data_IF_432527693369
#
_entry.id   IF_432527693369
#
_cell.length_a   1.000
_cell.length_b   1.000
_cell.length_c   1.000
_cell.angle_alpha   90.00
_cell.angle_beta   90.00
_cell.angle_gamma   90.00
#
_symmetry.space_group_name_H-M   'P 1'
#
loop_
_entity.id
_entity.type
_entity.pdbx_description
1 polymer ?
#
# COMPACT_ATOMS: atom_id res chain seq x y z
N UNK A 1 -36.68 32.60 -39.52
CA UNK A 1 -36.03 32.94 -37.80
C UNK A 1 -35.27 32.07 -37.28
N UNK A 2 -34.04 32.71 -37.03
CA UNK A 2 -32.89 32.16 -36.33
C UNK A 2 -32.67 30.51 -35.70
N UNK A 3 -32.15 30.39 -36.11
CA UNK A 3 -30.82 28.74 -34.98
C UNK A 3 -30.76 29.25 -33.88
N UNK A 4 -30.74 28.13 -32.62
CA UNK A 4 -29.68 28.59 -31.68
C UNK A 4 -29.75 26.77 -31.54
N UNK A 5 -28.43 26.14 -32.01
CA UNK A 5 -28.43 24.72 -31.75
C UNK A 5 -27.25 25.07 -31.14
N UNK A 6 -26.86 25.27 -29.53
CA UNK A 6 -25.47 25.36 -28.68
C UNK A 6 -25.77 24.69 -27.37
N UNK A 7 -24.52 24.23 -27.04
CA UNK A 7 -24.67 23.77 -25.85
C UNK A 7 -24.44 22.78 -25.41
N UNK A 8 -23.32 21.30 -25.11
CA UNK A 8 -22.29 21.38 -24.58
C UNK A 8 -22.31 21.18 -23.41
N UNK A 9 -21.93 20.69 -22.85
CA UNK A 9 -20.95 19.50 -22.68
C UNK A 9 -21.27 18.40 -21.58
N UNK A 10 -21.00 17.69 -21.89
CA UNK A 10 -20.62 16.38 -21.05
C UNK A 10 -19.82 16.49 -20.36
N UNK A 11 -19.79 16.81 -19.01
CA UNK A 11 -19.22 17.14 -17.85
C UNK A 11 -18.72 15.57 -16.97
N UNK A 12 -18.02 14.20 -17.59
CA UNK A 12 -17.53 13.29 -16.86
C UNK A 12 -16.29 13.74 -16.63
N UNK A 13 -15.88 14.27 -16.24
CA UNK A 13 -14.97 14.80 -15.47
C UNK A 13 -14.07 13.21 -14.72
N UNK A 14 -13.13 13.13 -15.71
CA UNK A 14 -11.96 11.98 -15.32
C UNK A 14 -12.26 11.36 -14.15
N UNK A 15 -12.10 10.19 -13.63
CA UNK A 15 -11.66 9.55 -13.02
C UNK A 15 -11.19 8.26 -12.75
N UNK A 16 -10.51 8.00 -14.33
CA UNK A 16 -9.61 6.53 -14.55
C UNK A 16 -8.46 6.70 -14.68
N UNK A 17 -7.67 7.61 -14.23
CA UNK A 17 -6.47 7.53 -14.71
C UNK A 17 -5.43 7.50 -12.86
N UNK A 18 -6.21 7.65 -12.00
CA UNK A 18 -5.58 7.21 -10.76
C UNK A 18 -5.25 5.71 -10.12
N UNK A 19 -6.35 5.06 -10.48
CA UNK A 19 -6.36 3.59 -10.43
C UNK A 19 -5.12 3.00 -11.31
N UNK A 20 -4.86 3.39 -12.51
CA UNK A 20 -4.08 2.33 -13.16
C UNK A 20 -2.29 2.30 -12.57
N UNK A 21 -2.34 3.52 -12.04
CA UNK A 21 -1.27 4.28 -11.46
C UNK A 21 -0.49 3.25 -10.00
N UNK A 22 -1.35 3.03 -9.48
CA UNK A 22 -1.96 2.21 -8.21
C UNK A 22 -1.62 0.44 -8.48
N UNK A 23 -2.58 0.38 -9.17
CA UNK A 23 -2.19 -1.10 -9.64
C UNK A 23 -0.94 -1.74 -10.38
N UNK A 24 -0.42 -0.78 -10.70
CA UNK A 24 1.07 -0.68 -11.83
C UNK A 24 1.98 -0.74 -10.44
N UNK A 25 2.41 0.13 -9.84
CA UNK A 25 3.17 0.53 -8.56
C UNK A 25 2.90 -0.29 -7.38
N UNK A 26 2.33 -0.96 -6.69
CA UNK A 26 2.02 -1.25 -5.87
C UNK A 26 2.68 -2.42 -5.59
N UNK A 27 2.53 -3.42 -6.83
CA UNK A 27 2.72 -5.07 -6.68
C UNK A 27 4.39 -4.55 -6.58
N UNK A 28 5.12 -3.70 -7.31
CA UNK A 28 6.46 -3.36 -7.02
C UNK A 28 6.78 -2.54 -5.59
N UNK A 29 5.77 -2.04 -5.08
CA UNK A 29 6.34 -1.31 -3.66
C UNK A 29 6.06 -2.54 -2.81
N UNK A 30 5.41 -3.53 -2.67
CA UNK A 30 4.71 -4.76 -1.70
C UNK A 30 6.21 -5.85 -1.83
N UNK A 31 6.43 -6.11 -3.63
CA UNK A 31 7.65 -6.66 -3.38
C UNK A 31 8.92 -6.16 -2.80
N UNK A 32 8.83 -4.62 -3.07
CA UNK A 32 10.38 -3.67 -2.27
C UNK A 32 10.36 -3.59 -0.71
N UNK A 33 9.38 -3.82 -0.34
CA UNK A 33 9.06 -3.49 1.11
C UNK A 33 9.02 -5.02 1.55
N UNK A 34 9.09 -6.27 0.68
CA UNK A 34 9.20 -7.55 1.39
C UNK A 34 11.17 -8.03 1.32
N UNK A 35 11.30 -7.67 0.30
CA UNK A 35 12.75 -7.45 0.12
C UNK A 35 13.80 -7.09 0.82
N UNK A 36 13.26 -5.71 1.74
CA UNK A 36 14.18 -4.93 2.89
C UNK A 36 13.38 -5.70 3.75
N UNK A 37 12.40 -6.00 3.98
CA UNK A 37 12.16 -7.04 5.43
C UNK A 37 13.30 -8.43 5.47
N UNK A 38 12.80 -8.87 4.27
CA UNK A 38 14.30 -9.79 4.14
C UNK A 38 15.47 -9.69 4.03
N UNK A 39 16.30 -8.48 3.81
CA UNK A 39 17.45 -8.05 3.71
C UNK A 39 17.76 -7.55 5.30
N UNK A 40 16.65 -6.92 5.86
CA UNK A 40 17.01 -6.21 6.97
C UNK A 40 16.94 -7.29 8.28
N UNK A 41 16.27 -8.63 8.03
CA UNK A 41 16.80 -10.08 8.81
C UNK A 41 16.46 -9.42 10.45
N UNK A 42 17.21 -10.19 11.03
CA UNK A 42 17.01 -10.41 12.73
C UNK A 42 16.99 -9.29 13.38
N UNK A 43 17.11 -8.13 12.76
CA UNK A 43 17.33 -7.01 13.30
C UNK A 43 15.96 -6.37 13.48
N UNK A 44 14.81 -6.60 13.17
CA UNK A 44 13.37 -6.68 13.32
C UNK A 44 12.89 -6.90 14.33
N UNK A 45 13.22 -5.92 15.23
CA UNK A 45 12.01 -6.26 16.40
C UNK A 45 10.73 -7.17 16.37
N UNK A 46 10.15 -8.15 17.00
CA UNK A 46 9.53 -9.25 16.47
C UNK A 46 9.51 -10.00 15.26
N UNK A 47 10.78 -10.32 14.76
CA UNK A 47 11.32 -11.39 13.63
C UNK A 47 10.93 -12.76 13.58
N UNK A 48 10.78 -13.60 13.22
CA UNK A 48 11.29 -14.89 13.70
C UNK A 48 12.53 -15.78 13.80
N UNK A 49 12.66 -16.73 14.64
CA UNK A 49 14.36 -16.55 15.07
C UNK A 49 14.69 -17.57 14.08
N UNK A 50 14.34 -18.22 13.44
CA UNK A 50 14.45 -19.22 12.28
C UNK A 50 14.65 -18.71 11.21
N UNK A 51 15.52 -17.75 10.20
CA UNK A 51 15.50 -17.91 9.05
C UNK A 51 15.19 -17.83 8.17
N UNK A 52 14.52 -19.48 7.72
CA UNK A 52 13.75 -20.40 6.41
C UNK A 52 12.51 -19.76 7.01
N UNK A 53 12.36 -19.05 7.81
CA UNK A 53 10.59 -18.42 8.37
C UNK A 53 10.40 -17.08 8.23
N UNK A 54 11.71 -16.27 7.67
CA UNK A 54 11.88 -15.23 7.25
C UNK A 54 10.75 -14.50 5.69
N UNK A 55 11.02 -15.19 4.97
CA UNK A 55 10.50 -15.02 3.81
C UNK A 55 8.73 -14.91 3.39
N UNK A 56 8.33 -15.91 4.30
CA UNK A 56 6.77 -16.22 4.60
C UNK A 56 6.33 -14.77 5.51
N UNK A 57 7.52 -14.80 6.74
CA UNK A 57 6.96 -13.87 7.56
C UNK A 57 6.91 -12.16 6.66
N UNK A 58 7.78 -11.86 6.30
CA UNK A 58 7.98 -10.63 5.42
C UNK A 58 6.93 -10.21 4.52
N UNK A 59 6.39 -11.60 3.66
CA UNK A 59 5.33 -11.45 2.80
C UNK A 59 3.71 -11.25 3.92
N UNK A 60 3.51 -11.82 4.82
CA UNK A 60 2.73 -11.55 5.62
C UNK A 60 2.59 -10.03 6.02
N UNK A 61 3.66 -9.82 6.54
CA UNK A 61 3.84 -8.58 6.99
C UNK A 61 3.24 -7.39 5.93
N UNK A 62 3.77 -7.19 4.91
CA UNK A 62 3.71 -6.66 3.84
C UNK A 62 2.57 -6.55 3.55
N UNK A 63 1.78 -8.04 3.52
CA UNK A 63 0.23 -7.51 2.90
C UNK A 63 -0.81 -7.18 4.14
N UNK A 64 -0.38 -7.67 5.20
CA UNK A 64 -1.01 -7.10 6.43
C UNK A 64 -1.18 -5.79 6.58
N UNK A 65 0.26 -5.09 6.35
CA UNK A 65 0.36 -3.91 6.48
C UNK A 65 -0.27 -3.08 5.46
N UNK A 66 -0.32 -3.34 4.12
CA UNK A 66 -1.13 -2.25 3.15
C UNK A 66 -2.64 -2.83 3.14
N UNK A 67 -3.04 -4.10 3.41
CA UNK A 67 -4.24 -4.46 3.76
C UNK A 67 -4.92 -3.62 4.59
N UNK A 68 -4.58 -2.93 5.76
CA UNK A 68 -4.16 -2.09 6.69
C UNK A 68 -5.03 -0.80 6.37
N UNK A 69 -4.56 -0.30 5.29
CA UNK A 69 -4.41 1.14 4.77
C UNK A 69 -5.38 1.18 4.29
N UNK A 70 -6.22 2.47 5.05
CA UNK A 70 -7.38 3.37 3.96
C UNK A 70 -7.64 3.67 2.61
N UNK A 71 -8.43 3.00 1.92
CA UNK A 71 -8.04 3.08 0.27
C UNK A 71 -8.24 4.84 -0.20
N UNK A 72 -8.78 5.32 1.07
CA UNK A 72 -8.55 7.20 0.63
C UNK A 72 -6.88 7.76 0.80
N UNK A 73 -5.92 7.09 2.05
CA UNK A 73 -4.69 7.52 2.18
C UNK A 73 -4.15 6.85 1.28
N UNK A 74 -3.79 5.45 0.23
CA UNK A 74 -3.60 4.96 -0.69
C UNK A 74 -3.41 5.83 -1.71
N UNK A 75 -4.71 6.35 -2.12
CA UNK A 75 -4.82 7.16 -3.37
C UNK A 75 -4.24 8.68 -2.97
N UNK A 76 -4.15 9.40 -2.22
CA UNK A 76 -3.83 10.16 -1.90
C UNK A 76 -2.17 10.15 -2.26
N UNK A 77 -1.32 8.77 -1.70
CA UNK A 77 -0.10 8.56 -1.65
C UNK A 77 0.07 8.14 -3.35
N UNK A 78 -0.62 7.11 -4.11
CA UNK A 78 -0.40 7.34 -5.38
C UNK A 78 -0.49 8.58 -6.20
N UNK A 79 -1.37 9.32 -6.13
CA UNK A 79 -1.80 10.46 -6.68
C UNK A 79 -0.34 11.59 -6.09
N UNK A 80 -0.07 11.63 -5.53
CA UNK A 80 0.91 13.03 -4.78
C UNK A 80 2.56 12.58 -3.88
N UNK A 81 2.20 11.26 -4.26
CA UNK A 81 3.42 10.61 -3.71
C UNK A 81 3.55 10.49 -2.20
N UNK A 82 2.49 10.92 -1.58
CA UNK A 82 3.02 11.29 0.12
C UNK A 82 1.35 11.34 0.86
N UNK A 83 1.82 10.99 1.74
CA UNK A 83 0.17 10.84 2.68
C UNK A 83 0.47 10.94 4.36
N UNK A 84 0.31 12.02 4.39
CA UNK A 84 0.95 12.10 5.90
C UNK A 84 -0.25 10.92 7.21
N UNK A 85 -1.54 10.64 6.91
CA UNK A 85 -2.10 10.05 7.80
C UNK A 85 -1.02 8.72 7.84
N UNK A 86 -0.67 8.41 6.44
CA UNK A 86 0.09 6.86 6.18
C UNK A 86 1.38 7.03 6.92
N UNK A 87 1.57 8.20 6.78
CA UNK A 87 3.34 8.43 7.44
C UNK A 87 2.89 8.18 9.19
N UNK A 88 2.18 8.85 9.42
CA UNK A 88 1.76 9.47 11.08
C UNK A 88 1.46 7.98 11.47
N UNK A 89 0.59 6.41 11.31
CA UNK A 89 0.14 5.44 11.48
C UNK A 89 1.11 4.08 10.81
N UNK A 90 2.19 4.64 9.83
CA UNK A 90 3.18 3.59 9.59
C UNK A 90 3.60 2.45 11.06
N UNK A 91 4.47 3.40 11.65
CA UNK A 91 5.36 2.78 12.76
C UNK A 91 3.92 1.17 13.44
N UNK A 92 2.76 1.91 13.84
CA UNK A 92 1.69 1.18 14.71
C UNK A 92 1.16 0.08 13.76
N UNK A 93 0.69 0.68 12.55
CA UNK A 93 0.34 -0.82 11.52
C UNK A 93 1.40 -1.35 11.18
N UNK A 94 2.79 -1.22 11.26
CA UNK A 94 3.99 -2.22 11.07
C UNK A 94 4.06 -2.92 12.20
N UNK A 95 3.96 -3.01 13.23
CA UNK A 95 4.06 -3.06 14.88
C UNK A 95 2.95 -3.90 14.99
N UNK A 96 1.50 -3.99 14.11
CA UNK A 96 0.40 -4.92 14.18
C UNK A 96 0.76 -6.00 13.34
N UNK A 97 1.02 -5.20 12.38
CA UNK A 97 1.42 -6.36 11.00
C UNK A 97 2.30 -7.57 11.58
N UNK A 98 3.31 -7.41 12.09
CA UNK A 98 4.46 -8.10 12.91
C UNK A 98 3.90 -8.67 13.62
N UNK A 99 2.78 -8.48 14.56
CA UNK A 99 2.89 -9.38 15.67
C UNK A 99 1.13 -9.97 14.82
N UNK A 100 0.88 -9.96 14.04
CA UNK A 100 0.09 -11.24 13.40
C UNK A 100 0.37 -12.16 12.66
N UNK A 101 1.49 -11.92 12.34
CA UNK A 101 2.34 -12.52 11.52
C UNK A 101 3.40 -13.36 12.03
N UNK A 102 3.63 -12.77 13.03
CA UNK A 102 4.52 -13.60 14.04
C UNK A 102 3.96 -14.85 14.58
N UNK A 103 2.81 -14.71 14.66
CA UNK A 103 1.95 -16.29 15.29
C UNK A 103 1.58 -16.80 14.31
N UNK A 104 1.43 -16.39 13.19
CA UNK A 104 1.36 -17.57 12.05
C UNK A 104 2.79 -17.95 11.60
N UNK A 105 3.87 -17.85 12.00
CA UNK A 105 5.06 -18.07 11.14
C UNK A 105 5.81 -19.03 12.90
N UNK A 106 4.99 -18.73 13.68
CA UNK A 106 5.51 -19.69 14.94
C UNK A 106 5.19 -21.10 14.87
#
# INVERSE_FOLDING_TARGET
>A
MKKNLDGLILTLILSCSNTAWGATVMPELKKANTEICIKMGRSAQGAPKNEAKMPAFCNCVTDTYWDSVPQAEYNLLTASGKSPSLEANMEKRLNLAKAICLKKAG
#
